data_IF_103076995903
#
_entry.id   IF_103076995903
#
_cell.length_a   1.000
_cell.length_b   1.000
_cell.length_c   1.000
_cell.angle_alpha   90.00
_cell.angle_beta   90.00
_cell.angle_gamma   90.00
#
_symmetry.space_group_name_H-M   'P 1'
#
loop_
_entity.id
_entity.type
_entity.pdbx_description
1 polymer ?
#
# COMPACT_ATOMS: atom_id res chain seq x y z
N UNK A 1 11.44 18.47 3.70
CA UNK A 1 10.18 17.54 3.10
C UNK A 1 10.71 16.45 3.33
N UNK A 2 10.35 14.88 3.60
CA UNK A 2 10.23 13.83 3.50
C UNK A 2 9.87 13.15 2.66
N UNK A 3 10.41 13.38 1.32
CA UNK A 3 9.60 12.35 0.34
C UNK A 3 9.11 10.99 0.36
N UNK A 4 7.75 10.81 0.81
CA UNK A 4 7.21 10.15 0.95
C UNK A 4 6.69 8.87 0.34
N UNK A 5 7.00 7.82 -0.04
CA UNK A 5 6.71 7.12 -1.53
C UNK A 5 5.23 6.27 -1.01
N UNK A 6 4.00 6.36 -1.75
CA UNK A 6 2.83 5.82 -1.73
C UNK A 6 2.65 4.77 -2.39
N UNK A 7 2.19 3.36 -2.22
CA UNK A 7 1.92 2.41 -2.87
C UNK A 7 0.60 2.03 -2.86
N UNK A 8 0.26 2.16 -4.11
CA UNK A 8 -1.21 2.28 -4.37
C UNK A 8 -1.40 0.06 -4.67
N UNK A 9 -2.58 -0.15 -3.83
CA UNK A 9 -3.00 -1.88 -3.82
C UNK A 9 -4.14 -1.94 -4.01
N UNK A 10 -5.04 -3.24 -4.48
CA UNK A 10 -5.94 -3.54 -4.52
C UNK A 10 -6.23 -4.78 -3.36
N UNK A 11 -7.06 -4.30 -2.81
CA UNK A 11 -7.76 -5.58 -1.64
C UNK A 11 -7.42 -7.10 -2.19
N UNK A 12 -7.34 -8.03 -1.57
CA UNK A 12 -7.85 -9.33 -1.85
C UNK A 12 -6.36 -9.98 -2.59
N UNK A 13 -6.60 -10.68 -3.36
CA UNK A 13 -5.26 -11.46 -4.31
C UNK A 13 -4.25 -10.41 -4.33
N UNK A 14 -4.49 -9.82 -5.23
CA UNK A 14 -2.79 -8.66 -5.87
C UNK A 14 -2.34 -8.28 -3.96
N UNK A 15 -2.59 -7.79 -3.03
CA UNK A 15 -2.16 -7.44 -2.09
C UNK A 15 -1.74 -8.46 -1.36
N UNK A 16 -2.06 -10.11 -1.15
CA UNK A 16 -1.72 -10.92 -0.64
C UNK A 16 -0.47 -11.55 -1.52
N UNK A 17 -0.53 -11.27 -2.58
CA UNK A 17 0.94 -11.93 -3.33
C UNK A 17 1.94 -10.68 -3.20
N UNK A 18 1.32 -9.16 -3.59
CA UNK A 18 2.50 -8.59 -3.32
C UNK A 18 3.05 -8.61 -1.59
N UNK A 19 2.51 -8.77 -0.73
CA UNK A 19 2.94 -8.91 0.43
C UNK A 19 4.48 -9.42 1.00
N UNK A 20 4.88 -11.15 0.23
CA UNK A 20 6.30 -11.11 0.33
C UNK A 20 7.26 -10.48 -0.34
N UNK A 21 6.48 -9.86 -2.15
CA UNK A 21 7.43 -8.93 -2.46
C UNK A 21 7.59 -8.16 -1.63
N UNK A 22 6.80 -7.34 -1.03
CA UNK A 22 6.97 -6.14 -0.25
C UNK A 22 7.91 -6.28 0.96
N UNK A 23 7.53 -7.72 1.29
CA UNK A 23 8.29 -8.18 2.90
C UNK A 23 9.94 -8.40 2.39
N UNK A 24 10.31 -8.72 0.96
CA UNK A 24 11.82 -8.59 0.78
C UNK A 24 12.74 -7.53 0.43
N UNK A 25 11.58 -6.42 -0.13
CA UNK A 25 11.92 -5.38 -0.04
C UNK A 25 12.26 -4.88 1.73
N UNK A 26 11.77 -5.38 2.52
CA UNK A 26 11.96 -4.41 3.61
C UNK A 26 10.92 -4.01 4.36
N UNK A 27 9.76 -3.84 3.82
CA UNK A 27 8.24 -3.31 3.66
C UNK A 27 7.60 -3.92 4.07
N UNK A 28 7.07 -3.50 6.00
CA UNK A 28 5.96 -4.54 6.52
C UNK A 28 4.53 -3.69 6.72
N UNK A 29 3.24 -3.93 6.49
CA UNK A 29 2.57 -2.65 7.18
C UNK A 29 2.14 -3.45 8.25
N UNK A 30 1.99 -2.32 9.01
CA UNK A 30 1.91 -1.98 10.90
C UNK A 30 0.10 -2.75 11.13
N UNK A 31 -0.45 -2.54 10.28
CA UNK A 31 -2.08 -3.21 10.52
C UNK A 31 -2.05 -4.49 9.88
N UNK A 32 -2.90 -5.30 10.50
CA UNK A 32 -3.39 -6.72 9.66
C UNK A 32 -4.52 -6.22 8.59
N UNK A 33 -4.21 -6.16 7.38
CA UNK A 33 -4.72 -5.61 6.34
C UNK A 33 -6.09 -6.41 6.11
N UNK A 34 -6.04 -7.69 6.90
CA UNK A 34 -7.62 -8.59 6.51
C UNK A 34 -8.87 -8.25 7.59
N UNK A 35 -7.60 -7.37 8.42
CA UNK A 35 -8.83 -6.88 9.87
C UNK A 35 -9.24 -5.85 9.84
N UNK A 36 -8.05 -4.52 8.97
CA UNK A 36 -8.66 -3.48 9.35
C UNK A 36 -9.28 -2.92 7.86
N UNK A 37 -10.26 -1.70 8.07
CA UNK A 37 -11.08 -1.16 7.35
C UNK A 37 -10.33 0.49 6.88
N UNK A 38 -8.99 0.57 7.25
CA UNK A 38 -8.13 1.36 7.02
C UNK A 38 -8.03 1.67 5.50
N UNK A 39 -8.30 2.39 5.20
CA UNK A 39 -7.79 2.82 3.34
C UNK A 39 -6.18 3.20 2.88
N UNK A 40 -5.33 3.68 4.16
CA UNK A 40 -3.64 4.34 4.17
C UNK A 40 -3.72 3.33 5.51
N UNK A 41 -2.34 2.24 5.03
CA UNK A 41 -1.15 1.30 5.91
C UNK A 41 -0.55 1.98 6.29
N UNK A 42 0.33 2.52 7.46
CA UNK A 42 1.27 2.94 7.87
C UNK A 42 2.53 1.58 7.79
N UNK A 43 3.75 1.75 7.52
CA UNK A 43 4.55 0.53 7.38
C UNK A 43 5.36 0.80 8.64
N UNK A 44 6.17 -0.28 8.34
CA UNK A 44 7.74 -0.22 9.25
C UNK A 44 8.59 0.61 9.02
N UNK A 45 8.24 1.89 7.92
CA UNK A 45 9.20 2.56 7.21
C UNK A 45 7.92 3.54 7.18
N UNK A 46 8.93 4.60 8.12
CA UNK A 46 7.90 6.33 8.14
C UNK A 46 7.89 7.12 6.94
N UNK A 47 9.13 6.74 5.64
CA UNK A 47 9.20 6.79 4.19
C UNK A 47 8.23 6.00 3.35
N UNK A 48 7.61 4.90 3.89
CA UNK A 48 6.16 4.05 2.43
C UNK A 48 5.26 4.24 3.67
N UNK A 49 3.91 4.36 2.95
CA UNK A 49 2.74 4.61 2.89
C UNK A 49 1.69 3.06 2.17
N UNK A 50 1.11 2.66 2.29
CA UNK A 50 -0.13 1.59 1.26
C UNK A 50 -1.26 2.42 1.68
N UNK A 51 -1.93 2.43 0.30
CA UNK A 51 -3.13 2.83 -0.07
C UNK A 51 -3.97 2.08 -0.36
N UNK A 52 -4.88 1.28 -0.01
CA UNK A 52 -6.04 0.51 -0.49
C UNK A 52 -6.93 0.54 -1.28
N UNK A 53 -7.13 0.52 -2.50
CA UNK A 53 -8.46 1.02 -2.88
C UNK A 53 -9.09 0.05 -4.22
N UNK A 54 -10.25 0.37 -4.42
CA UNK A 54 -10.42 -0.32 -6.09
C UNK A 54 -9.53 -1.06 -7.23
N UNK A 55 -9.43 -2.10 -7.60
CA UNK A 55 -8.11 -2.06 -8.48
C UNK A 55 -8.48 -1.52 -9.63
N UNK A 56 -9.82 -1.12 -10.26
CA UNK A 56 -9.96 -0.22 -11.33
C UNK A 56 -9.33 1.28 -11.19
N UNK A 57 -9.39 1.93 -9.72
CA UNK A 57 -8.95 3.10 -9.26
C UNK A 57 -7.25 3.06 -9.52
N UNK A 58 -6.71 1.98 -9.51
CA UNK A 58 -5.11 2.17 -9.36
C UNK A 58 -4.22 3.21 -10.38
N UNK A 59 -4.87 2.98 -11.29
CA UNK A 59 -4.23 3.61 -12.53
C UNK A 59 -4.02 5.27 -12.19
N UNK A 60 -5.57 5.56 -11.84
CA UNK A 60 -5.96 7.07 -11.90
C UNK A 60 -5.31 7.59 -10.46
N UNK A 61 -4.99 6.85 -9.27
CA UNK A 61 -4.25 7.29 -7.97
C UNK A 61 -2.92 7.67 -8.71
N UNK A 62 -2.32 6.83 -9.68
CA UNK A 62 -0.55 7.03 -9.55
C UNK A 62 -0.35 7.85 -10.73
N UNK A 63 -1.82 8.01 -11.79
CA UNK A 63 -1.29 8.69 -13.01
C UNK A 63 -1.66 9.95 -12.40
N UNK A 64 -2.22 10.65 -11.28
CA UNK A 64 -2.33 11.75 -10.53
C UNK A 64 -1.50 12.38 -9.37
N UNK A 65 -0.81 11.38 -9.23
CA UNK A 65 -0.14 11.43 -8.28
C UNK A 65 -0.15 11.17 -6.50
N UNK A 66 -1.67 10.76 -6.59
CA UNK A 66 -2.14 10.70 -4.87
C UNK A 66 -1.37 9.33 -5.00
N UNK A 67 -0.49 7.86 -5.45
CA UNK A 67 0.64 7.32 -5.19
C UNK A 67 1.49 7.35 -6.01
#
# INVERSE_FOLDING_TARGET
MQDTLTIALSKGRIFKETLPLLHHAGIEPVDDPETSRKLILDTNRDDVKLVIIRATDVPTYVQYGAA
#
